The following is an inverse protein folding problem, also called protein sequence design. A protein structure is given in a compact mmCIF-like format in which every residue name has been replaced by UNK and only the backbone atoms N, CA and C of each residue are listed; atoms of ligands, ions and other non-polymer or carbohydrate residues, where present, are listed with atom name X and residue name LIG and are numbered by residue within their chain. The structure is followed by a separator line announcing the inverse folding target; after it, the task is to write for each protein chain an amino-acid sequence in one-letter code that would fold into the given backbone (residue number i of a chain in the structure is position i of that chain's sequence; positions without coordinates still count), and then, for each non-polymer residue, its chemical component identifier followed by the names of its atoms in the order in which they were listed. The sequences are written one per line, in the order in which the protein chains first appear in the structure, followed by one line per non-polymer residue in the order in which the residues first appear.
data_IF_676580621326
#
_entry.id   IF_676580621326
#
_cell.length_a   1.000
_cell.length_b   1.000
_cell.length_c   1.000
_cell.angle_alpha   90.00
_cell.angle_beta   90.00
_cell.angle_gamma   90.00
#
_symmetry.space_group_name_H-M   'P 1'
#
loop_
_entity.id
_entity.type
_entity.pdbx_description
1 polymer ?
#
# COMPACT_ATOMS: atom_id res chain seq x y z
N UNK A 1 31.89 16.21 -9.62
CA UNK A 1 30.51 17.26 -9.43
C UNK A 1 29.08 17.23 -10.05
N UNK A 2 29.69 17.39 -11.80
CA UNK A 2 28.34 17.22 -12.63
C UNK A 2 27.97 16.05 -13.10
N UNK A 3 29.09 15.09 -13.14
CA UNK A 3 28.69 13.86 -13.05
C UNK A 3 27.49 12.99 -12.13
N UNK A 4 27.46 13.08 -11.03
CA UNK A 4 27.07 12.55 -9.49
C UNK A 4 25.48 13.61 -9.97
N UNK A 5 25.28 14.43 -9.69
CA UNK A 5 24.20 15.57 -10.00
C UNK A 5 22.99 14.78 -11.55
N UNK A 6 24.08 14.44 -12.39
CA UNK A 6 23.02 13.98 -13.40
C UNK A 6 22.82 12.22 -13.57
N UNK A 7 23.25 11.76 -12.17
CA UNK A 7 22.83 10.63 -11.91
C UNK A 7 21.81 10.62 -11.24
N UNK A 8 22.23 11.45 -9.79
CA UNK A 8 20.77 12.11 -9.13
C UNK A 8 19.75 12.41 -9.81
N UNK A 9 20.07 13.01 -10.84
CA UNK A 9 18.47 13.35 -11.54
C UNK A 9 17.64 12.65 -12.15
N UNK A 10 18.79 11.66 -13.22
CA UNK A 10 18.02 10.20 -13.09
C UNK A 10 17.54 9.44 -12.94
N UNK A 11 17.83 9.55 -10.79
CA UNK A 11 17.52 8.35 -9.96
C UNK A 11 16.10 9.33 -9.78
N UNK A 12 15.97 10.55 -9.91
CA UNK A 12 14.55 11.01 -8.97
C UNK A 12 13.76 11.37 -10.04
N UNK A 13 13.82 10.82 -11.56
CA UNK A 13 12.66 10.76 -12.56
C UNK A 13 12.19 9.42 -12.71
N UNK A 14 13.17 8.26 -12.30
CA UNK A 14 12.74 7.28 -12.36
C UNK A 14 11.84 6.76 -11.09
N UNK A 15 11.91 7.29 -9.98
CA UNK A 15 11.70 7.02 -8.57
C UNK A 15 10.37 7.95 -8.62
N UNK A 16 9.59 9.06 -9.25
CA UNK A 16 8.44 9.33 -9.55
C UNK A 16 7.46 8.58 -10.50
N UNK A 17 7.02 7.52 -9.63
CA UNK A 17 6.14 6.84 -9.77
C UNK A 17 5.02 7.56 -9.79
N UNK A 18 3.82 8.01 -10.87
CA UNK A 18 2.61 8.56 -10.43
C UNK A 18 1.87 7.34 -9.21
N UNK A 19 2.06 8.02 -8.19
CA UNK A 19 0.87 7.46 -7.07
C UNK A 19 -1.17 7.90 -7.94
N UNK A 20 -0.96 7.25 -9.22
CA UNK A 20 -2.62 7.69 -9.29
C UNK A 20 -3.04 6.50 -9.06
N UNK A 21 -4.11 7.68 -8.60
CA UNK A 21 -5.23 6.79 -8.02
C UNK A 21 -6.96 7.07 -8.65
N UNK A 22 -7.92 6.10 -8.35
CA UNK A 22 -9.03 7.01 -8.84
C UNK A 22 -9.40 7.91 -7.31
N UNK A 23 -10.14 8.91 -8.58
CA UNK A 23 -10.67 10.30 -7.57
C UNK A 23 -11.95 10.74 -7.60
N UNK A 24 -12.53 11.11 -6.96
CA UNK A 24 -14.16 11.65 -7.21
C UNK A 24 -13.68 13.42 -7.31
N UNK A 25 -14.37 13.74 -8.29
CA UNK A 25 -14.74 15.35 -9.20
C UNK A 25 -16.38 15.56 -9.12
N UNK A 26 -16.24 16.92 -8.93
CA UNK A 26 -17.00 17.19 -8.99
C UNK A 26 -17.02 18.73 -9.71
N UNK A 27 -17.49 18.85 -10.71
CA UNK A 27 -18.18 19.92 -12.07
C UNK A 27 -18.48 20.87 -11.30
N UNK A 28 -18.98 22.41 -12.05
CA UNK A 28 -19.67 23.56 -11.77
C UNK A 28 -21.14 23.02 -11.64
N UNK A 29 -21.71 22.39 -12.28
CA UNK A 29 -23.06 21.95 -12.12
C UNK A 29 -23.58 20.39 -11.09
N UNK A 30 -22.63 20.62 -10.13
CA UNK A 30 -23.05 20.07 -8.95
C UNK A 30 -23.01 18.46 -9.79
N UNK A 31 -22.22 17.99 -10.84
CA UNK A 31 -22.35 16.47 -11.45
C UNK A 31 -21.09 15.60 -10.58
N UNK A 32 -20.86 14.76 -10.25
CA UNK A 32 -20.20 13.75 -9.83
C UNK A 32 -19.37 13.14 -10.94
N UNK A 33 -17.89 13.14 -11.05
CA UNK A 33 -17.61 12.37 -11.57
C UNK A 33 -16.27 11.00 -10.88
N UNK A 34 -16.15 10.03 -11.45
CA UNK A 34 -15.06 8.76 -10.86
C UNK A 34 -13.91 9.11 -12.29
N UNK A 35 -12.99 10.03 -11.76
CA UNK A 35 -11.40 9.95 -12.80
C UNK A 35 -10.87 8.86 -12.21
N UNK A 36 -10.65 7.87 -12.98
CA UNK A 36 -9.54 7.11 -12.97
C UNK A 36 -7.86 7.19 -13.35
N UNK A 37 -7.53 6.46 -12.47
CA UNK A 37 -5.79 6.00 -12.67
C UNK A 37 -5.12 6.04 -14.45
N UNK A 38 -6.04 5.49 -15.26
CA UNK A 38 -6.41 5.79 -16.83
C UNK A 38 -6.09 6.95 -17.08
N UNK A 39 -6.72 7.71 -16.65
CA UNK A 39 -7.23 9.61 -16.86
C UNK A 39 -8.37 9.48 -17.41
N UNK A 40 -9.25 8.25 -17.61
CA UNK A 40 -10.43 8.39 -18.12
C UNK A 40 -11.76 8.59 -17.39
N UNK A 41 -12.82 9.27 -17.15
CA UNK A 41 -13.48 9.67 -16.63
C UNK A 41 -15.39 9.14 -16.58
N UNK A 42 -15.65 8.62 -15.57
CA UNK A 42 -16.92 8.18 -15.57
C UNK A 42 -18.35 8.70 -14.75
N UNK A 43 -18.91 9.08 -15.24
CA UNK A 43 -20.31 9.60 -14.85
C UNK A 43 -20.43 8.92 -13.63
N UNK A 44 -20.86 9.82 -12.77
CA UNK A 44 -21.36 9.10 -10.88
C UNK A 44 -22.88 9.70 -11.43
N UNK A 45 -24.62 8.72 -10.94
CA UNK A 45 -25.16 9.15 -10.67
C UNK A 45 -25.09 10.23 -9.59
N UNK A 46 -26.66 11.08 -8.97
CA UNK A 46 -26.61 12.02 -7.99
C UNK A 46 -26.60 11.21 -6.47
N UNK A 47 -25.79 11.43 -5.82
CA UNK A 47 -25.85 11.07 -4.11
C UNK A 47 -26.96 11.29 -3.50
N UNK A 48 -27.37 10.56 -3.11
CA UNK A 48 -28.51 10.59 -2.38
C UNK A 48 -29.03 11.92 -1.43
N UNK A 49 -29.79 12.75 -0.86
CA UNK A 49 -29.30 13.53 0.12
C UNK A 49 -28.93 12.93 1.33
N UNK A 50 -28.00 14.01 1.85
CA UNK A 50 -27.10 13.78 3.01
C UNK A 50 -26.24 12.73 2.85
N UNK A 51 -25.96 12.01 1.52
CA UNK A 51 -24.34 11.13 1.37
C UNK A 51 -23.75 11.82 0.59
N UNK A 52 -22.55 11.37 0.68
CA UNK A 52 -21.46 11.51 -0.34
C UNK A 52 -20.41 10.35 -1.04
N UNK A 53 -19.87 10.71 -1.94
CA UNK A 53 -19.14 9.33 -2.27
C UNK A 53 -17.63 9.43 -1.58
N UNK A 54 -17.30 8.50 -1.25
CA UNK A 54 -15.75 8.13 -0.53
C UNK A 54 -15.40 6.64 -1.60
N UNK A 55 -13.85 7.43 -1.88
CA UNK A 55 -13.21 6.34 -2.30
C UNK A 55 -12.44 5.17 -1.39
N UNK A 56 -12.55 3.99 -1.14
CA UNK A 56 -12.44 2.96 0.15
C UNK A 56 -10.89 2.52 -0.55
N UNK A 57 -10.07 2.68 0.59
CA UNK A 57 -8.71 2.23 -0.03
C UNK A 57 -8.57 1.15 0.45
N UNK A 58 -7.85 -0.38 -0.64
CA UNK A 58 -7.90 -1.37 -0.82
C UNK A 58 -7.40 -1.93 0.56
N UNK A 59 -8.15 -3.17 1.63
CA UNK A 59 -7.39 -3.77 2.53
C UNK A 59 -6.44 -4.55 1.97
N UNK A 60 -5.24 -4.22 2.39
CA UNK A 60 -4.08 -4.54 2.61
C UNK A 60 -3.94 -5.82 3.21
N UNK A 61 -4.33 -7.17 2.92
CA UNK A 61 -3.84 -8.07 4.19
C UNK A 61 -2.68 -7.90 4.47
N UNK A 62 -2.29 -7.45 5.35
CA UNK A 62 -0.72 -7.43 6.18
C UNK A 62 -0.27 -8.86 6.45
N UNK A 63 1.15 -9.86 5.57
CA UNK A 63 1.40 -11.07 6.25
C UNK A 63 2.16 -10.72 7.51
N UNK A 64 1.36 -11.47 8.11
CA UNK A 64 2.30 -10.79 9.54
C UNK A 64 3.13 -11.89 9.77
N UNK A 65 4.65 -11.84 8.85
CA UNK A 65 6.01 -11.72 9.02
C UNK A 65 5.94 -11.88 11.04
N UNK A 66 6.52 -13.29 11.04
CA UNK A 66 6.91 -13.46 12.72
C UNK A 66 8.14 -12.97 12.65
N UNK A 67 8.89 -11.73 13.26
CA UNK A 67 9.98 -11.24 12.94
C UNK A 67 11.02 -11.93 14.32
N UNK A 68 10.21 -12.65 15.65
CA UNK A 68 10.38 -13.21 16.30
C UNK A 68 9.83 -14.82 16.42
N UNK A 69 10.37 -15.55 16.10
CA UNK A 69 10.77 -17.06 15.96
C UNK A 69 11.17 -17.39 17.55
N UNK A 70 9.49 -18.00 18.29
CA UNK A 70 10.20 -18.27 19.59
C UNK A 70 11.31 -19.61 19.67
N UNK A 71 11.91 -19.16 20.85
CA UNK A 71 12.89 -20.47 20.41
C UNK A 71 12.43 -22.10 20.88
N UNK A 72 12.80 -22.71 20.33
CA UNK A 72 12.03 -24.41 20.80
C UNK A 72 12.95 -24.47 22.03
N UNK A 73 11.94 -24.98 23.25
CA UNK A 73 12.99 -25.30 24.23
C UNK A 73 13.14 -26.44 24.19
N UNK A 74 14.91 -26.86 23.98
CA UNK A 74 15.00 -28.04 24.01
C UNK A 74 15.12 -28.77 25.78
N UNK A 75 14.06 -29.63 25.47
CA UNK A 75 14.06 -31.25 27.19
C UNK A 75 15.54 -31.16 27.07
N UNK A 76 16.07 -31.58 28.15
CA UNK A 76 17.02 -32.23 28.75
C UNK A 76 16.65 -33.70 28.79
N UNK A 77 17.02 -34.20 27.90
CA UNK A 77 16.72 -35.56 27.62
C UNK A 77 17.65 -35.97 29.40
N UNK A 78 17.06 -37.26 30.28
CA UNK A 78 18.06 -37.82 31.08
C UNK A 78 18.15 -38.59 30.68
N UNK A 79 19.72 -38.98 30.83
CA UNK A 79 21.06 -40.37 29.84
C UNK A 79 20.69 -41.28 31.47
N UNK A 80 20.37 -42.34 31.38
CA UNK A 80 20.77 -43.40 32.32
C UNK A 80 22.39 -43.89 31.92
N UNK A 81 23.31 -43.07 31.68
CA UNK A 81 24.83 -42.97 31.95
C UNK A 81 25.74 -42.75 32.98
N UNK A 82 24.68 -43.12 34.07
CA UNK A 82 25.65 -42.75 35.36
C UNK A 82 26.38 -44.06 35.80
N UNK A 83 27.74 -44.40 35.22
CA UNK A 83 28.75 -45.25 35.75
C UNK A 83 28.83 -45.27 37.63
N UNK A 84 28.64 -46.70 37.93
CA UNK A 84 28.45 -46.73 39.47
C UNK A 84 29.93 -47.39 39.55
#
# INVERSE_FOLDING_TARGET
MKFITKIVFLFFLTFSSSVISDEIIQDRNGNYFLMKDDGTFVKLPKPKPGNKYVIQKKKVKKVKKNIVNEPKKKARRRTNQGIR
#
